data_IF_011537181982
#
_entry.id   IF_011537181982
#
_cell.length_a   1.000
_cell.length_b   1.000
_cell.length_c   1.000
_cell.angle_alpha   90.00
_cell.angle_beta   90.00
_cell.angle_gamma   90.00
#
_symmetry.space_group_name_H-M   'P 1'
#
loop_
_entity.id
_entity.type
_entity.pdbx_description
1 polymer ?
#
# COMPACT_ATOMS: atom_id res chain seq x y z
N UNK A 1 -15.70 -13.51 -3.67
CA UNK A 1 -15.00 -13.96 -3.25
C UNK A 1 -13.46 -13.12 -4.13
N UNK A 2 -13.18 -13.54 -5.59
CA UNK A 2 -12.09 -12.30 -5.76
C UNK A 2 -11.59 -10.95 -5.71
N UNK A 3 -12.72 -10.50 -4.87
CA UNK A 3 -12.28 -8.69 -4.83
C UNK A 3 -11.93 -8.87 -3.36
N UNK A 4 -12.24 -10.03 -2.21
CA UNK A 4 -11.75 -10.20 -0.96
C UNK A 4 -10.04 -10.48 -1.24
N UNK A 5 -9.80 -11.64 -2.51
CA UNK A 5 -8.55 -11.75 -2.66
C UNK A 5 -7.49 -10.33 -3.02
N UNK A 6 -7.43 -9.45 -4.37
CA UNK A 6 -7.13 -8.37 -4.23
C UNK A 6 -7.03 -7.53 -3.40
N UNK A 7 -7.83 -7.36 -2.49
CA UNK A 7 -7.70 -6.64 -1.57
C UNK A 7 -6.73 -7.22 -0.24
N UNK A 8 -6.94 -8.60 -0.07
CA UNK A 8 -5.86 -9.19 0.69
C UNK A 8 -4.28 -8.78 0.42
N UNK A 9 -4.53 -8.97 -0.97
CA UNK A 9 -2.78 -9.10 -1.12
C UNK A 9 -2.43 -7.84 -1.66
N UNK A 10 -3.17 -6.81 -1.66
CA UNK A 10 -2.81 -5.48 -1.63
C UNK A 10 -2.17 -4.97 -0.44
N UNK A 11 -2.84 -5.39 0.61
CA UNK A 11 -2.75 -5.30 2.41
C UNK A 11 -1.55 -5.77 2.36
N UNK A 12 -1.13 -7.19 2.01
CA UNK A 12 0.08 -7.65 2.33
C UNK A 12 1.25 -7.16 1.53
N UNK A 13 0.90 -6.87 0.45
CA UNK A 13 2.33 -5.75 -0.15
C UNK A 13 2.58 -4.23 0.22
N UNK A 14 1.15 -3.72 0.64
CA UNK A 14 1.36 -2.48 1.40
C UNK A 14 2.05 -2.15 2.95
N UNK A 15 1.38 -3.48 3.86
CA UNK A 15 2.23 -4.38 5.27
C UNK A 15 3.90 -4.52 4.17
N UNK A 16 4.22 -5.17 3.96
CA UNK A 16 5.63 -5.71 3.75
C UNK A 16 6.64 -4.37 3.12
N UNK A 17 5.77 -3.52 2.50
CA UNK A 17 6.66 -2.39 2.51
C UNK A 17 6.64 -1.41 3.12
N UNK A 18 5.63 -1.39 4.03
CA UNK A 18 5.90 -0.37 5.11
C UNK A 18 6.93 -0.84 6.18
N UNK A 19 6.76 -1.86 6.43
CA UNK A 19 7.40 -2.49 7.54
C UNK A 19 9.02 -2.66 6.88
N UNK A 20 9.65 -2.73 6.14
CA UNK A 20 10.78 -2.24 5.33
C UNK A 20 11.25 -0.95 5.47
N UNK A 21 10.14 0.17 5.42
CA UNK A 21 10.73 1.21 5.92
C UNK A 21 10.82 1.43 7.22
N UNK A 22 10.19 0.96 8.19
CA UNK A 22 10.13 0.87 9.39
C UNK A 22 11.91 0.45 9.84
N UNK A 23 11.96 -1.00 9.03
CA UNK A 23 13.38 -1.26 9.23
C UNK A 23 14.32 -0.44 8.89
N UNK A 24 14.29 0.44 7.94
CA UNK A 24 15.15 1.25 7.71
C UNK A 24 15.66 2.64 8.16
N UNK A 25 14.46 3.12 9.20
CA UNK A 25 14.41 3.72 9.96
C UNK A 25 16.01 3.27 11.13
N UNK A 26 15.94 2.54 11.37
CA UNK A 26 17.74 2.14 12.16
C UNK A 26 18.75 2.64 11.39
N UNK A 27 18.53 3.11 10.19
CA UNK A 27 19.86 3.92 9.17
C UNK A 27 19.72 5.40 9.92
N UNK A 28 18.35 5.59 10.36
CA UNK A 28 18.45 7.20 10.81
C UNK A 28 19.32 7.16 12.08
N UNK A 29 18.97 6.51 13.15
CA UNK A 29 19.86 6.39 14.55
C UNK A 29 21.24 5.64 14.76
N UNK A 30 21.53 5.64 13.44
CA UNK A 30 22.71 4.89 13.09
C UNK A 30 23.94 6.43 12.42
N UNK A 31 23.02 7.88 12.93
CA UNK A 31 23.78 8.89 12.67
C UNK A 31 23.68 9.24 10.99
N UNK A 32 22.98 8.45 9.78
CA UNK A 32 22.52 9.21 8.55
C UNK A 32 21.87 10.39 8.81
N UNK A 33 21.89 10.95 8.13
CA UNK A 33 21.27 12.40 7.99
C UNK A 33 19.33 12.06 7.20
N UNK A 34 18.68 12.75 7.66
CA UNK A 34 17.06 12.36 7.15
C UNK A 34 17.06 12.26 5.49
N UNK A 35 17.47 13.25 4.98
CA UNK A 35 17.91 13.88 3.69
C UNK A 35 18.15 12.47 2.95
N UNK A 36 19.35 11.96 3.54
CA UNK A 36 20.37 10.49 2.77
C UNK A 36 19.44 9.72 3.00
N UNK A 37 18.92 9.86 3.71
CA UNK A 37 17.42 8.12 4.37
C UNK A 37 16.52 7.92 3.44
N UNK A 38 15.87 9.45 2.68
CA UNK A 38 14.88 9.59 2.22
C UNK A 38 15.28 9.05 0.63
N UNK A 39 16.47 9.74 0.22
CA UNK A 39 17.15 9.41 -1.10
C UNK A 39 17.37 8.21 -1.26
N UNK A 40 18.14 7.23 0.73
CA UNK A 40 18.04 5.78 -0.27
C UNK A 40 16.77 5.36 0.12
N UNK A 41 15.93 5.46 0.54
CA UNK A 41 14.15 4.78 0.23
C UNK A 41 13.54 5.14 -0.75
N UNK A 42 13.76 5.93 -1.59
CA UNK A 42 13.15 6.41 -2.81
C UNK A 42 14.19 5.38 -3.63
N UNK A 43 15.31 5.20 -3.96
CA UNK A 43 15.95 4.59 -4.56
C UNK A 43 15.77 2.83 -4.51
N UNK A 44 14.80 2.47 -3.66
CA UNK A 44 14.65 0.93 -3.11
C UNK A 44 13.27 0.35 -3.56
N UNK A 45 13.05 -0.67 -4.20
CA UNK A 45 11.76 -1.14 -4.62
C UNK A 45 11.08 -1.29 -3.65
N UNK A 46 10.99 -1.17 -2.40
CA UNK A 46 9.99 -1.37 -1.37
C UNK A 46 9.38 -0.50 -1.26
N UNK A 47 9.79 0.78 -1.21
CA UNK A 47 8.44 2.41 -1.41
C UNK A 47 7.59 2.02 -2.69
N UNK A 48 8.53 1.41 -3.90
CA UNK A 48 6.90 1.23 -4.79
C UNK A 48 6.51 -0.03 -4.90
N UNK A 49 6.74 -1.35 -4.05
CA UNK A 49 6.10 -2.24 -3.41
C UNK A 49 4.64 -1.31 -2.42
N UNK A 50 4.98 -0.49 -1.40
CA UNK A 50 4.06 0.11 -1.06
C UNK A 50 3.15 0.45 -1.38
N UNK A 51 3.61 1.56 -2.64
CA UNK A 51 2.25 2.31 -2.84
C UNK A 51 2.01 1.84 -4.07
N UNK A 52 2.54 0.38 -5.01
CA UNK A 52 1.86 -0.89 -5.59
C UNK A 52 0.43 -0.80 -4.53
N UNK A 53 0.91 -1.55 -3.20
CA UNK A 53 -0.22 -2.26 -2.56
C UNK A 53 -0.90 -0.93 -2.44
N UNK A 54 -0.52 -0.18 -1.74
CA UNK A 54 -1.85 0.92 -1.50
C UNK A 54 -2.64 1.05 -3.09
N UNK A 55 -2.03 1.56 -4.00
CA UNK A 55 -3.02 1.72 -5.03
C UNK A 55 -3.81 0.31 -5.38
N UNK A 56 -3.12 -0.61 -5.30
CA UNK A 56 -3.92 -2.26 -5.97
C UNK A 56 -5.31 -2.17 -4.38
N UNK A 57 -4.95 -1.56 -3.48
CA UNK A 57 -6.34 -2.03 -2.35
C UNK A 57 -7.27 -0.72 -2.83
N UNK A 58 -6.50 0.53 -3.14
CA UNK A 58 -7.81 1.61 -3.00
C UNK A 58 -8.98 1.09 -4.49
N UNK A 59 -7.90 0.73 -5.37
CA UNK A 59 -8.79 -0.15 -6.88
C UNK A 59 -9.52 -0.64 -6.62
N UNK A 60 -9.22 -1.92 -6.04
CA UNK A 60 -10.04 -2.77 -5.47
C UNK A 60 -11.19 -2.68 -4.46
N UNK A 61 -10.84 -1.41 -4.06
CA UNK A 61 -12.33 -0.78 -3.22
C UNK A 61 -13.16 0.03 -3.68
N UNK A 62 -12.63 0.94 -4.54
CA UNK A 62 -13.17 1.60 -6.04
C UNK A 62 -13.93 0.96 -7.31
N UNK A 63 -13.61 -0.30 -7.06
CA UNK A 63 -14.11 -1.09 -8.01
C UNK A 63 -15.47 -1.44 -7.25
N UNK A 64 -16.72 -0.23 -6.94
CA UNK A 64 -18.04 -0.43 -6.44
C UNK A 64 -18.66 -1.87 -7.88
N UNK A 65 -18.62 -2.98 -7.65
CA UNK A 65 -19.78 -3.34 -8.45
C UNK A 65 -20.97 -2.82 -8.17
N UNK A 66 -21.52 -2.30 -9.31
CA UNK A 66 -22.52 -2.01 -9.39
C UNK A 66 -23.63 -2.28 -9.30
N UNK A 67 -24.02 -3.07 -7.62
CA UNK A 67 -25.11 -3.11 -6.73
C UNK A 67 -26.06 -1.69 -7.25
N UNK A 68 -26.45 -2.15 -7.93
CA UNK A 68 -27.58 -1.04 -8.99
C UNK A 68 -29.07 -1.79 -7.70
N UNK A 69 -28.98 -0.88 -6.26
CA UNK A 69 -30.10 -0.82 -5.07
C UNK A 69 -31.58 0.05 -6.12
N UNK A 70 -32.36 -1.49 -6.71
CA UNK A 70 -33.58 -1.28 -7.23
C UNK A 70 -34.16 -1.24 -5.82
N UNK A 71 -34.99 0.28 -5.76
CA UNK A 71 -35.74 0.63 -4.79
C UNK A 71 -36.79 0.22 -5.55
N UNK A 72 -37.20 -0.60 -4.49
CA UNK A 72 -38.75 -1.20 -5.05
C UNK A 72 -39.79 0.13 -5.26
N UNK A 73 -40.54 0.34 -6.24
CA UNK A 73 -41.72 0.95 -6.88
C UNK A 73 -42.88 0.72 -5.48
N UNK A 74 -43.67 2.04 -5.38
CA UNK A 74 -44.52 2.22 -4.45
C UNK A 74 -45.60 1.44 -4.17
#
# INVERSE_FOLDING_TARGET
MIRLFFVLTGILLAVGGGVSILAYLNLLTTGYHFTMYLAFLVNRIELYLFLAGVALTIGALMFPSSRKRRRPPK
#
